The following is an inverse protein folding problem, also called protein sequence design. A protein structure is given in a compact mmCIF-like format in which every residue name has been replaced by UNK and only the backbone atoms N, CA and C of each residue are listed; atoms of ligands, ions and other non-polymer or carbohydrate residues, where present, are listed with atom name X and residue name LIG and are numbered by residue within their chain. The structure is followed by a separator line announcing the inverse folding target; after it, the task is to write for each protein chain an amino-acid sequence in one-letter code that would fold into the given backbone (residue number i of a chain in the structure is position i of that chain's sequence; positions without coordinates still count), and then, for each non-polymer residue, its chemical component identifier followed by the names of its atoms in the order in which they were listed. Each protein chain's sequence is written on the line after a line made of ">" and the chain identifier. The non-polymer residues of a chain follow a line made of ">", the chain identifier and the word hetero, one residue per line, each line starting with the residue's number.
data_IF_026647045566
#
_entry.id   IF_026647045566
#
_cell.length_a   1.000
_cell.length_b   1.000
_cell.length_c   1.000
_cell.angle_alpha   90.00
_cell.angle_beta   90.00
_cell.angle_gamma   90.00
#
_symmetry.space_group_name_H-M   'P 1'
#
loop_
_entity.id
_entity.type
_entity.pdbx_description
1 polymer ?
#
# COMPACT_ATOMS: atom_id res chain seq x y z
N UNK A 1 -9.18 18.26 23.25
CA UNK A 1 -8.18 17.87 23.33
C UNK A 1 -7.34 17.64 22.09
N UNK A 2 -6.17 17.84 22.05
CA UNK A 2 -5.33 17.94 20.53
C UNK A 2 -5.18 16.35 19.79
N UNK A 3 -5.86 16.00 19.36
CA UNK A 3 -6.11 15.18 18.23
C UNK A 3 -5.17 14.43 17.69
N UNK A 4 -3.62 15.72 17.16
CA UNK A 4 -2.40 14.63 16.67
C UNK A 4 -1.83 14.49 17.96
N UNK A 5 -1.96 14.71 19.20
CA UNK A 5 -1.27 14.43 20.12
C UNK A 5 -2.06 13.02 20.75
N UNK A 6 -3.09 12.82 20.86
CA UNK A 6 -4.41 12.10 21.36
C UNK A 6 -3.82 10.50 20.24
N UNK A 7 -3.77 11.07 19.13
CA UNK A 7 -3.18 9.78 18.25
C UNK A 7 -1.56 9.55 18.32
N UNK A 8 -0.72 10.36 18.54
CA UNK A 8 0.98 10.06 19.37
C UNK A 8 0.87 9.06 20.18
N UNK A 9 -0.46 9.52 21.88
CA UNK A 9 0.08 8.94 22.77
C UNK A 9 -0.53 7.30 22.50
N UNK A 10 -2.04 6.84 21.63
CA UNK A 10 -2.26 5.94 21.28
C UNK A 10 -1.00 4.99 20.76
N UNK A 11 -0.38 5.51 19.63
CA UNK A 11 0.30 4.90 18.72
C UNK A 11 1.90 4.39 20.00
N UNK A 12 2.86 5.29 20.59
CA UNK A 12 3.43 5.25 21.32
C UNK A 12 2.85 3.96 22.90
N UNK A 13 1.64 4.05 23.12
CA UNK A 13 1.12 3.00 24.04
C UNK A 13 1.28 1.73 23.02
N UNK A 14 0.43 1.53 21.85
CA UNK A 14 0.17 0.07 21.26
C UNK A 14 1.52 -0.30 20.44
N UNK A 15 2.53 0.90 19.81
CA UNK A 15 3.80 0.07 18.97
C UNK A 15 4.94 0.76 20.02
N UNK A 16 5.51 1.16 21.25
CA UNK A 16 6.45 2.15 20.96
C UNK A 16 7.80 1.74 21.46
N UNK A 17 7.76 0.27 21.58
CA UNK A 17 8.92 -0.47 21.84
C UNK A 17 9.05 -1.16 20.08
N UNK A 18 8.08 -1.61 19.22
CA UNK A 18 8.65 -1.65 18.15
C UNK A 18 9.32 -0.85 17.22
N UNK A 19 10.24 -1.50 16.09
CA UNK A 19 11.29 -1.13 14.99
C UNK A 19 10.46 -1.03 14.25
N UNK A 20 10.52 0.72 13.80
CA UNK A 20 9.81 0.98 12.35
C UNK A 20 10.84 1.31 11.48
N UNK A 21 10.91 1.25 10.12
CA UNK A 21 11.17 2.31 9.21
C UNK A 21 10.77 3.45 8.82
N UNK A 22 11.52 4.16 8.94
CA UNK A 22 11.81 5.83 8.38
C UNK A 22 12.08 6.17 7.43
N UNK A 23 11.85 7.22 6.19
CA UNK A 23 12.82 8.06 5.41
C UNK A 23 13.03 9.01 6.35
N UNK A 24 14.39 9.12 6.11
CA UNK A 24 15.05 10.49 7.13
C UNK A 24 15.53 11.21 5.78
N UNK A 25 15.10 12.80 6.38
CA UNK A 25 15.19 13.88 5.65
C UNK A 25 17.33 14.64 6.15
N UNK A 26 17.48 14.36 4.89
CA UNK A 26 19.06 15.31 5.06
C UNK A 26 18.73 16.57 4.37
N UNK A 27 18.60 16.73 3.05
CA UNK A 27 18.36 17.90 2.65
C UNK A 27 16.89 17.49 1.26
N UNK A 28 15.92 18.17 1.48
CA UNK A 28 14.88 18.25 0.23
C UNK A 28 13.91 17.70 0.59
N UNK A 29 12.93 16.96 -0.11
CA UNK A 29 11.76 16.48 -0.13
C UNK A 29 11.45 14.72 0.25
N UNK A 30 10.92 14.24 1.19
CA UNK A 30 10.63 12.37 1.22
C UNK A 30 10.59 11.90 -0.07
N UNK A 31 10.47 10.47 -0.59
CA UNK A 31 10.53 9.68 -1.61
C UNK A 31 11.85 9.33 -2.62
N UNK A 32 12.95 9.22 -1.29
CA UNK A 32 14.53 8.97 -2.36
C UNK A 32 14.95 7.59 -1.73
N UNK A 33 14.25 7.03 -0.64
CA UNK A 33 14.57 5.94 -0.15
C UNK A 33 15.93 5.45 0.98
N UNK A 34 16.33 7.06 1.39
CA UNK A 34 17.37 6.94 2.37
C UNK A 34 16.45 6.46 3.79
N UNK A 35 16.55 5.37 4.44
CA UNK A 35 15.96 4.99 5.38
C UNK A 35 16.33 4.80 6.67
N UNK A 36 16.41 5.22 7.63
CA UNK A 36 16.89 4.02 8.96
C UNK A 36 15.57 3.90 9.77
N UNK A 37 16.26 2.31 10.71
CA UNK A 37 15.30 2.21 11.58
C UNK A 37 15.36 2.98 13.04
N UNK A 38 14.11 2.85 13.70
CA UNK A 38 14.09 3.67 15.35
C UNK A 38 12.45 2.89 16.09
N UNK A 39 12.91 3.37 17.10
CA UNK A 39 11.82 2.32 17.86
C UNK A 39 10.51 3.60 17.50
N UNK A 40 9.69 3.02 17.53
CA UNK A 40 7.91 4.16 17.35
C UNK A 40 8.04 5.04 18.40
N UNK A 41 7.96 5.00 19.67
CA UNK A 41 8.30 5.84 21.11
C UNK A 41 9.80 7.07 20.29
N UNK A 42 10.65 6.63 19.90
CA UNK A 42 11.95 7.76 19.79
C UNK A 42 10.88 8.56 18.11
N UNK A 43 10.60 7.78 17.20
CA UNK A 43 9.47 8.80 16.35
C UNK A 43 8.63 9.60 16.46
N UNK A 44 7.83 8.93 17.46
CA UNK A 44 7.11 9.85 17.98
C UNK A 44 7.40 11.07 19.14
N UNK A 45 8.05 10.93 19.95
CA UNK A 45 8.77 12.06 20.90
C UNK A 45 9.47 12.95 19.45
N UNK A 46 10.08 12.53 18.50
CA UNK A 46 10.55 13.62 17.74
C UNK A 46 9.25 14.16 17.01
N UNK A 47 8.73 13.91 16.74
CA UNK A 47 7.29 14.34 15.84
C UNK A 47 6.66 15.32 16.67
N UNK A 48 6.58 14.64 18.34
CA UNK A 48 5.70 15.87 19.01
C UNK A 48 6.81 17.00 19.53
N UNK A 49 7.84 16.78 19.58
CA UNK A 49 8.86 18.08 19.93
C UNK A 49 8.91 18.82 18.40
N UNK A 50 8.96 18.70 16.81
CA UNK A 50 8.97 19.13 16.38
C UNK A 50 7.55 19.93 16.44
N UNK A 51 6.69 18.93 16.39
CA UNK A 51 5.07 20.04 16.74
C UNK A 51 5.07 20.83 17.40
N UNK A 52 5.76 20.78 18.76
CA UNK A 52 5.83 21.83 19.70
C UNK A 52 6.58 22.94 19.25
N UNK A 53 7.92 22.69 18.32
CA UNK A 53 8.60 23.74 18.59
C UNK A 53 8.38 24.44 17.07
N UNK A 54 7.51 24.11 16.33
CA UNK A 54 7.12 24.42 14.98
C UNK A 54 8.21 24.29 13.60
N UNK A 55 8.94 23.39 14.02
CA UNK A 55 9.82 22.36 13.08
C UNK A 55 9.27 21.50 12.31
N UNK A 56 9.98 21.01 11.47
CA UNK A 56 9.59 19.69 9.99
C UNK A 56 10.59 18.61 11.12
N UNK A 57 9.62 17.40 10.88
CA UNK A 57 10.42 16.07 11.22
C UNK A 57 11.48 15.73 9.99
N UNK A 58 12.20 14.92 10.90
CA UNK A 58 14.11 14.23 10.69
C UNK A 58 13.23 13.34 9.81
N UNK A 59 12.46 12.36 10.35
CA UNK A 59 11.60 11.29 9.81
C UNK A 59 10.27 11.30 9.28
N UNK A 60 10.01 10.82 8.22
CA UNK A 60 8.32 10.08 7.95
C UNK A 60 8.50 8.58 8.10
N UNK A 61 7.69 8.19 8.38
CA UNK A 61 6.82 7.17 8.64
C UNK A 61 5.88 6.95 7.40
N UNK A 62 6.86 5.78 6.75
CA UNK A 62 6.28 5.35 5.02
C UNK A 62 6.19 3.83 5.11
N UNK A 63 5.50 3.22 4.23
CA UNK A 63 5.87 1.82 4.39
C UNK A 63 7.04 0.69 5.14
N UNK A 64 6.34 -0.27 5.49
CA UNK A 64 7.12 -1.14 6.20
C UNK A 64 7.31 -2.41 5.38
N UNK A 65 8.42 -3.19 5.41
CA UNK A 65 9.15 -4.13 5.17
C UNK A 65 7.80 -5.23 5.97
N UNK A 66 6.66 -6.29 4.76
CA UNK A 66 6.23 -7.43 4.84
C UNK A 66 7.02 -8.50 5.13
N UNK A 67 6.80 -9.36 6.23
CA UNK A 67 7.44 -10.41 6.37
C UNK A 67 6.48 -11.29 5.41
N UNK A 68 7.29 -12.82 4.62
CA UNK A 68 6.47 -13.28 4.12
C UNK A 68 6.06 -14.88 4.65
N UNK A 69 5.19 -15.42 4.31
CA UNK A 69 4.81 -16.99 4.81
C UNK A 69 5.66 -17.57 4.33
N UNK A 70 5.05 -18.91 4.74
CA UNK A 70 5.77 -20.32 3.90
C UNK A 70 5.36 -20.38 2.48
N UNK A 71 4.53 -19.87 2.13
CA UNK A 71 4.25 -19.99 0.82
C UNK A 71 4.64 -18.68 0.30
N UNK A 72 5.73 -17.90 0.95
CA UNK A 72 6.37 -16.28 -0.12
C UNK A 72 5.34 -15.60 -0.28
N UNK A 73 4.27 -15.73 0.29
CA UNK A 73 3.41 -13.96 0.15
C UNK A 73 3.54 -13.24 1.25
N UNK A 74 3.33 -12.26 0.96
CA UNK A 74 3.71 -10.93 1.99
C UNK A 74 2.41 -10.76 3.48
N UNK A 75 2.30 -10.27 4.05
CA UNK A 75 1.46 -10.14 5.54
C UNK A 75 0.92 -9.18 5.08
N UNK A 76 0.04 -8.74 5.63
CA UNK A 76 -1.29 -8.07 5.17
C UNK A 76 -0.49 -6.10 5.97
N UNK A 77 0.08 -6.49 6.75
CA UNK A 77 0.48 -5.35 7.90
C UNK A 77 1.89 -5.51 8.64
N UNK A 78 3.01 -5.04 8.16
CA UNK A 78 4.36 -4.54 9.37
C UNK A 78 3.82 -3.50 10.31
N UNK A 79 4.68 -3.80 11.43
CA UNK A 79 4.50 -2.74 12.73
C UNK A 79 4.53 -1.43 12.08
N UNK A 80 4.09 -0.16 12.62
CA UNK A 80 2.98 0.05 13.67
C UNK A 80 1.69 -0.84 13.75
N UNK A 81 1.30 -0.64 12.09
CA UNK A 81 -0.15 -1.21 11.87
C UNK A 81 -0.72 -2.89 12.73
N UNK A 82 0.39 -3.59 12.90
CA UNK A 82 -0.02 -5.00 13.49
C UNK A 82 -0.31 -5.19 14.81
N UNK A 83 0.39 -4.16 15.29
CA UNK A 83 0.64 -3.41 16.68
C UNK A 83 -1.01 -2.93 17.46
N UNK A 84 -1.29 -1.96 16.17
CA UNK A 84 -2.47 -1.45 16.14
C UNK A 84 -3.94 -2.02 16.39
N UNK A 85 -3.45 -3.02 14.69
CA UNK A 85 -4.79 -4.24 15.11
C UNK A 85 -5.21 -4.79 16.47
N UNK A 86 -4.04 -5.51 16.95
CA UNK A 86 -3.78 -6.07 18.15
C UNK A 86 -5.08 -5.19 19.39
N UNK A 87 -4.00 -4.48 19.46
CA UNK A 87 -5.21 -2.79 20.45
C UNK A 87 -6.11 -2.77 20.53
N UNK A 88 -6.92 -3.25 19.04
CA UNK A 88 -8.26 -2.64 18.47
C UNK A 88 -8.46 -0.84 18.35
N UNK A 89 -7.09 -0.57 17.35
CA UNK A 89 -7.23 0.91 17.06
C UNK A 89 -7.11 1.11 15.50
N UNK A 90 -7.21 0.16 14.80
CA UNK A 90 -6.88 -0.26 13.57
C UNK A 90 -7.73 -1.16 12.97
N UNK A 91 -9.30 -0.85 12.10
CA UNK A 91 -9.58 -2.23 11.89
C UNK A 91 -9.08 -2.88 10.87
N UNK A 92 -9.05 -4.80 10.86
CA UNK A 92 -8.17 -5.32 10.15
C UNK A 92 -8.98 -5.18 8.23
N UNK A 93 -10.12 -4.50 8.04
CA UNK A 93 -9.99 -4.22 6.93
C UNK A 93 -11.13 -3.50 7.22
N UNK A 94 -11.27 -2.66 5.44
CA UNK A 94 -11.81 -1.35 5.54
C UNK A 94 -13.24 -1.48 5.61
N UNK A 95 -13.72 -0.75 6.59
CA UNK A 95 -15.36 -0.74 6.36
C UNK A 95 -16.05 0.08 5.87
N UNK A 96 -15.54 1.05 5.19
CA UNK A 96 -15.83 2.20 3.91
C UNK A 96 -16.37 1.38 2.73
N UNK A 97 -15.47 0.80 2.36
CA UNK A 97 -15.33 -0.45 1.44
C UNK A 97 -15.01 -2.17 1.49
N UNK A 98 -16.01 -2.77 2.20
CA UNK A 98 -16.01 -3.97 2.65
C UNK A 98 -15.94 -4.81 1.13
N UNK A 99 -16.70 -4.53 0.10
CA UNK A 99 -16.47 -5.55 -0.79
C UNK A 99 -15.12 -5.42 -1.46
N UNK A 100 -14.24 -4.46 -1.33
CA UNK A 100 -12.86 -4.43 -1.99
C UNK A 100 -11.93 -5.64 -0.55
N UNK A 101 -11.01 -6.09 -1.17
CA UNK A 101 -10.26 -7.16 -0.78
C UNK A 101 -8.64 -6.66 -0.25
N UNK A 102 -8.17 -6.51 0.77
CA UNK A 102 -6.89 -5.54 1.78
C UNK A 102 -5.97 -6.79 1.15
N UNK A 103 -5.05 -5.66 0.64
CA UNK A 103 -3.96 -6.41 0.10
C UNK A 103 -2.70 -5.88 0.96
N UNK A 104 -2.56 -4.65 1.93
CA UNK A 104 -1.85 -4.25 3.09
C UNK A 104 -2.09 -3.31 3.46
N UNK A 105 -2.36 -2.83 4.33
CA UNK A 105 -2.33 -1.82 5.33
C UNK A 105 -1.11 -0.75 5.79
N UNK A 106 -1.21 0.79 5.66
CA UNK A 106 0.01 1.33 6.04
C UNK A 106 -0.54 2.35 6.75
N UNK A 107 0.51 2.92 7.77
CA UNK A 107 0.20 4.08 8.61
C UNK A 107 1.53 5.10 8.15
N UNK A 108 1.04 6.30 7.66
CA UNK A 108 1.74 7.32 7.26
C UNK A 108 1.72 8.44 8.49
N UNK A 109 3.11 9.43 8.98
CA UNK A 109 3.12 10.36 9.92
C UNK A 109 4.23 10.87 9.84
N UNK A 110 4.21 12.15 9.84
CA UNK A 110 5.60 13.53 10.12
C UNK A 110 4.83 14.61 10.16
N UNK A 111 6.03 15.71 10.58
CA UNK A 111 5.61 17.16 10.57
C UNK A 111 6.23 18.24 9.85
N UNK A 112 5.25 18.68 9.26
CA UNK A 112 6.04 19.72 8.40
C UNK A 112 6.19 21.46 9.10
N UNK A 113 6.82 22.05 8.68
CA UNK A 113 7.02 23.62 9.13
C UNK A 113 6.00 24.36 9.43
N UNK A 114 5.50 25.01 9.74
CA UNK A 114 4.45 25.81 9.79
C UNK A 114 4.11 26.67 8.88
N UNK A 115 3.30 26.92 7.90
CA UNK A 115 3.13 27.54 6.74
C UNK A 115 3.74 26.60 5.44
N UNK A 116 4.07 25.48 6.14
CA UNK A 116 4.96 24.48 4.39
C UNK A 116 4.59 23.66 4.70
N UNK A 117 4.88 22.67 3.46
CA UNK A 117 4.29 21.57 3.04
C UNK A 117 5.33 21.00 2.76
N UNK A 118 5.08 19.35 2.70
CA UNK A 118 6.26 18.18 2.08
C UNK A 118 5.22 17.23 1.32
N UNK A 119 5.79 16.82 -0.31
CA UNK A 119 4.59 16.37 -0.67
C UNK A 119 5.61 14.97 -1.04
N UNK A 120 4.56 14.03 -1.14
CA UNK A 120 5.18 12.84 -1.54
C UNK A 120 5.98 12.32 -2.86
N UNK A 121 6.17 13.41 -4.12
CA UNK A 121 6.19 13.28 -4.81
C UNK A 121 4.91 13.10 -6.54
N UNK A 122 4.82 13.05 -7.25
CA UNK A 122 3.79 12.37 -8.51
C UNK A 122 4.25 11.52 -8.78
N UNK A 123 3.65 10.21 -8.08
CA UNK A 123 3.50 8.75 -8.84
C UNK A 123 2.17 8.34 -8.96
N UNK A 124 1.85 6.96 -9.03
CA UNK A 124 0.77 6.01 -8.80
C UNK A 124 0.59 4.83 -8.11
N UNK A 125 -0.29 4.18 -7.38
CA UNK A 125 -0.22 2.73 -6.76
C UNK A 125 -0.66 1.81 -7.70
N UNK A 126 -0.31 0.54 -7.09
CA UNK A 126 -0.69 -0.58 -8.20
C UNK A 126 -1.95 -1.55 -7.70
N UNK A 127 -2.60 -0.68 -6.79
CA UNK A 127 -3.35 -1.17 -5.62
C UNK A 127 -4.33 0.16 -5.92
N UNK A 128 -5.64 -0.57 -5.29
CA UNK A 128 -6.70 0.60 -5.00
C UNK A 128 -6.52 1.43 -3.46
N UNK A 129 -6.87 2.60 -3.77
CA UNK A 129 -6.25 3.21 -2.12
C UNK A 129 -7.34 3.74 -1.48
N UNK A 130 -7.59 3.40 0.06
CA UNK A 130 -8.39 4.56 0.84
C UNK A 130 -7.93 5.23 1.74
N UNK A 131 -7.27 6.02 1.40
CA UNK A 131 -6.32 7.07 2.60
C UNK A 131 -7.62 7.64 3.54
N UNK A 132 -7.47 7.32 4.69
CA UNK A 132 -7.74 7.92 6.05
C UNK A 132 -6.96 8.89 6.78
N UNK A 133 -7.89 9.69 6.62
CA UNK A 133 -6.61 11.39 7.47
C UNK A 133 -7.19 11.57 8.83
N UNK A 134 -6.18 11.15 9.82
CA UNK A 134 -6.06 11.05 11.08
C UNK A 134 -6.01 12.21 11.54
N UNK A 135 -5.19 12.87 11.69
CA UNK A 135 -4.52 14.25 11.98
C UNK A 135 -4.11 14.94 11.69
N UNK A 136 -4.10 16.77 11.39
CA UNK A 136 -3.48 17.49 10.00
C UNK A 136 -4.57 17.49 8.73
N UNK A 137 -3.79 17.95 8.30
CA UNK A 137 -4.31 17.67 6.96
C UNK A 137 -3.58 17.52 5.62
N UNK A 138 -4.31 17.04 4.36
CA UNK A 138 -3.44 16.98 3.63
C UNK A 138 -4.32 17.45 2.23
N UNK A 139 -3.43 18.06 0.85
CA UNK A 139 -3.83 17.86 -0.50
C UNK A 139 -3.15 17.28 -1.53
N UNK A 140 -4.42 16.55 -1.95
CA UNK A 140 -4.11 15.51 -3.02
C UNK A 140 -4.58 15.96 -4.16
N UNK A 141 -3.84 16.18 -5.02
CA UNK A 141 -3.84 16.15 -6.57
C UNK A 141 -4.04 15.09 -7.15
N UNK A 142 -4.88 14.85 -8.40
CA UNK A 142 -5.52 13.59 -9.43
C UNK A 142 -5.21 13.52 -10.57
N UNK A 143 -4.59 12.77 -11.39
CA UNK A 143 -4.76 12.67 -13.12
C UNK A 143 -4.94 11.37 -13.47
N UNK A 144 -5.53 10.92 -14.18
CA UNK A 144 -6.15 9.58 -14.99
C UNK A 144 -5.14 9.09 -15.58
N UNK A 145 -4.95 7.58 -15.71
CA UNK A 145 -4.09 6.69 -15.65
C UNK A 145 -3.71 6.76 -16.96
N UNK A 146 -4.44 7.27 -18.25
CA UNK A 146 -4.47 7.63 -19.25
C UNK A 146 -3.30 8.67 -19.61
N UNK A 147 -2.68 9.50 -18.54
CA UNK A 147 -1.59 10.06 -18.55
C UNK A 147 -0.30 9.75 -18.31
N UNK A 148 0.15 8.16 -18.04
CA UNK A 148 1.10 7.56 -18.01
C UNK A 148 1.90 7.85 -18.69
N UNK A 149 1.73 7.87 -20.04
CA UNK A 149 2.52 8.08 -21.09
C UNK A 149 3.29 9.53 -20.75
N UNK A 150 2.35 10.41 -21.12
CA UNK A 150 3.20 11.78 -20.54
C UNK A 150 3.75 12.36 -19.16
N UNK A 151 3.16 11.67 -18.28
CA UNK A 151 3.65 11.69 -17.12
C UNK A 151 5.12 11.11 -16.86
N UNK A 152 5.48 10.10 -17.81
CA UNK A 152 7.08 9.37 -18.05
C UNK A 152 7.29 8.75 -17.02
N UNK A 153 6.88 8.01 -16.37
CA UNK A 153 6.93 7.00 -15.36
C UNK A 153 8.60 6.07 -15.41
N UNK A 154 9.00 6.31 -14.13
CA UNK A 154 10.89 5.85 -13.95
C UNK A 154 10.76 4.10 -14.46
N UNK A 155 9.33 3.38 -14.03
CA UNK A 155 9.63 1.87 -14.90
C UNK A 155 9.44 2.04 -16.31
N UNK A 156 9.57 3.09 -17.14
CA UNK A 156 9.98 3.06 -18.34
C UNK A 156 8.65 3.08 -19.36
N UNK A 157 8.49 2.17 -20.02
CA UNK A 157 6.99 1.61 -20.95
C UNK A 157 6.37 0.75 -20.26
N UNK A 158 5.09 1.20 -20.24
CA UNK A 158 3.69 1.20 -19.56
C UNK A 158 2.72 0.87 -20.13
N UNK A 159 2.04 -0.55 -20.26
CA UNK A 159 0.97 -0.85 -20.66
C UNK A 159 -0.12 -0.63 -18.90
N UNK A 160 -1.09 0.34 -19.55
CA UNK A 160 -2.64 0.27 -18.70
C UNK A 160 -3.65 -1.11 -19.01
N UNK A 161 -4.70 -1.49 -17.70
CA UNK A 161 -5.61 -2.13 -18.00
C UNK A 161 -6.54 -0.97 -17.90
N UNK A 162 -7.75 -1.79 -18.47
CA UNK A 162 -9.11 -0.85 -18.30
C UNK A 162 -9.42 -0.48 -16.96
N UNK A 163 -8.96 -1.30 -16.37
CA UNK A 163 -9.35 -0.45 -14.46
C UNK A 163 -8.51 0.33 -13.77
N UNK A 164 -7.24 1.07 -14.65
CA UNK A 164 -6.13 1.75 -14.77
C UNK A 164 -4.99 0.95 -14.09
N UNK A 165 -5.11 0.07 -13.90
CA UNK A 165 -3.44 -0.80 -13.39
C UNK A 165 -2.56 -0.63 -14.30
N UNK A 166 -1.48 -0.03 -14.08
CA UNK A 166 -0.15 -0.17 -14.70
C UNK A 166 0.78 -1.13 -14.63
N UNK A 167 1.26 -1.56 -15.64
CA UNK A 167 2.08 -2.58 -15.68
C UNK A 167 3.46 -2.51 -16.23
N UNK A 168 4.61 -2.64 -16.12
CA UNK A 168 5.77 -2.79 -16.77
C UNK A 168 6.53 -3.61 -17.43
N UNK A 169 7.02 -3.07 -18.83
CA UNK A 169 7.82 -4.00 -19.43
C UNK A 169 7.27 -5.18 -20.17
N UNK A 170 7.98 -6.19 -19.65
CA UNK A 170 7.16 -7.82 -20.15
C UNK A 170 6.62 -8.44 -18.94
N UNK A 171 6.29 -7.33 -17.68
CA UNK A 171 5.27 -8.07 -16.30
C UNK A 171 4.55 -8.85 -17.03
N UNK A 172 4.32 -9.68 -16.39
CA UNK A 172 2.47 -10.77 -16.65
C UNK A 172 1.58 -10.75 -15.45
N UNK A 173 1.43 -9.46 -15.43
CA UNK A 173 0.28 -9.02 -14.51
C UNK A 173 -1.13 -8.56 -14.53
N UNK A 174 -2.31 -9.78 -14.27
CA UNK A 174 -3.68 -9.07 -14.84
C UNK A 174 -3.73 -8.19 -14.02
N UNK A 175 -5.19 -7.58 -14.60
CA UNK A 175 -5.92 -6.39 -14.37
C UNK A 175 -6.01 -6.71 -12.55
N UNK A 176 -6.38 -7.35 -12.08
CA UNK A 176 -6.75 -7.68 -10.33
C UNK A 176 -5.39 -7.68 -10.13
N UNK A 177 -4.02 -7.83 -10.41
CA UNK A 177 -2.81 -7.67 -9.68
C UNK A 177 -2.16 -9.04 -9.52
N UNK A 178 -3.29 -10.16 -9.83
CA UNK A 178 -2.79 -11.68 -9.61
C UNK A 178 -0.82 -11.47 -11.21
N UNK A 179 -0.27 -12.10 -10.36
CA UNK A 179 0.51 -12.55 -11.51
C UNK A 179 0.33 -14.26 -12.00
N UNK A 180 0.83 -14.68 -12.57
CA UNK A 180 1.32 -16.59 -13.12
C UNK A 180 1.23 -17.06 -11.92
N UNK A 181 2.10 -16.54 -11.02
CA UNK A 181 2.74 -17.89 -9.68
C UNK A 181 1.72 -17.89 -8.83
N UNK A 182 0.86 -16.24 -8.24
CA UNK A 182 -0.22 -16.54 -7.48
C UNK A 182 -1.36 -17.18 -8.28
N UNK A 183 -1.77 -17.47 -8.89
CA UNK A 183 -2.84 -18.20 -9.72
C UNK A 183 -2.35 -19.75 -9.86
N UNK A 184 -2.13 -20.00 -10.25
CA UNK A 184 -1.17 -21.55 -10.32
C UNK A 184 -1.16 -22.09 -8.51
N UNK A 185 -0.36 -21.03 -7.55
CA UNK A 185 -0.19 -21.79 -6.03
C UNK A 185 -2.11 -22.00 -5.61
N UNK A 186 -3.06 -20.91 -5.86
CA UNK A 186 -4.57 -20.82 -5.45
C UNK A 186 -4.76 -22.29 -6.25
N UNK A 187 -4.75 -22.84 -7.24
CA UNK A 187 -5.01 -23.46 -8.14
C UNK A 187 -4.73 -25.10 -7.37
N UNK A 188 -3.44 -24.85 -7.20
CA UNK A 188 -2.97 -25.69 -6.58
C UNK A 188 -3.86 -26.56 -5.65
N UNK A 189 -3.56 -25.31 -4.17
CA UNK A 189 -4.59 -25.30 -3.09
C UNK A 189 -5.78 -26.05 -3.48
N UNK A 190 -6.70 -25.57 -4.32
CA UNK A 190 -8.20 -25.47 -4.26
C UNK A 190 -7.93 -27.50 -4.78
N UNK A 191 -7.29 -27.62 -5.62
CA UNK A 191 -7.13 -28.97 -6.01
C UNK A 191 -6.12 -30.68 -4.63
N UNK A 192 -5.80 -29.45 -3.86
CA UNK A 192 -5.33 -30.32 -2.83
C UNK A 192 -6.53 -30.22 -1.58
N UNK A 193 -7.15 -29.22 -1.70
CA UNK A 193 -8.20 -29.53 -0.67
C UNK A 193 -9.37 -30.54 -0.93
N UNK A 194 -9.68 -29.97 -2.80
CA UNK A 194 -10.92 -30.97 -2.68
C UNK A 194 -10.12 -32.35 -2.87
N UNK A 195 -9.04 -32.84 -3.00
CA UNK A 195 -8.00 -34.24 -2.67
C UNK A 195 -7.96 -34.70 -1.47
N UNK A 196 -7.86 -34.25 -0.68
CA UNK A 196 -7.97 -34.28 1.28
C UNK A 196 -9.00 -34.96 1.02
N UNK A 197 -9.96 -35.44 0.36
CA UNK A 197 -11.10 -36.19 0.57
C UNK A 197 -11.30 -37.15 -0.48
N UNK A 198 -9.98 -37.72 -0.60
CA UNK A 198 -9.99 -38.64 -1.99
C UNK A 198 -8.67 -39.94 -1.98
N UNK A 199 -8.47 -40.47 -2.42
CA UNK A 199 -6.77 -41.64 -2.29
C UNK A 199 -5.97 -41.64 -3.36
N UNK A 200 -6.06 -40.30 -3.82
CA UNK A 200 -5.07 -40.31 -5.16
C UNK A 200 -4.05 -39.41 -4.88
N UNK A 201 -3.71 -38.88 -4.11
CA UNK A 201 -2.56 -38.28 -3.73
C UNK A 201 -1.25 -38.21 -4.40
N UNK A 202 -1.14 -39.24 -5.59
CA UNK A 202 0.41 -39.51 -6.84
C UNK A 202 0.04 -38.71 -7.83
N UNK A 203 -0.95 -38.84 -8.50
CA UNK A 203 -1.25 -37.78 -9.50
C UNK A 203 -0.96 -36.33 -9.49
N UNK A 204 -2.03 -35.72 -7.72
CA UNK A 204 -1.55 -34.51 -7.69
C UNK A 204 -0.13 -33.94 -7.06
N UNK A 205 0.26 -34.42 -6.59
CA UNK A 205 1.85 -34.29 -6.70
C UNK A 205 2.51 -34.10 -7.65
N UNK A 206 2.54 -35.08 -8.75
CA UNK A 206 2.99 -34.96 -10.44
C UNK A 206 2.38 -33.86 -10.94
N UNK A 207 0.69 -33.07 -10.86
CA UNK A 207 0.71 -32.15 -11.04
C UNK A 207 1.21 -30.80 -10.21
N UNK A 208 1.45 -30.64 -9.74
CA UNK A 208 2.38 -30.00 -8.50
C UNK A 208 3.36 -29.78 -9.04
N UNK A 209 4.07 -30.75 -9.05
CA UNK A 209 5.71 -30.57 -9.64
C UNK A 209 5.98 -29.95 -11.01
N UNK A 210 4.80 -30.30 -11.98
CA UNK A 210 4.78 -29.69 -13.18
C UNK A 210 4.11 -28.83 -12.98
N UNK A 211 3.52 -27.99 -12.39
CA UNK A 211 3.73 -26.16 -12.32
C UNK A 211 4.55 -25.61 -11.82
N UNK A 212 5.01 -25.98 -10.83
CA UNK A 212 6.62 -25.86 -10.58
C UNK A 212 7.90 -25.55 -11.15
N UNK A 213 7.67 -26.22 -12.07
CA UNK A 213 9.03 -26.89 -12.87
C UNK A 213 8.75 -25.67 -14.01
N UNK A 214 7.47 -24.91 -14.35
CA UNK A 214 7.54 -24.18 -15.44
C UNK A 214 7.01 -22.06 -14.64
N UNK A 215 7.73 -22.31 -13.66
CA UNK A 215 8.27 -21.35 -13.12
C UNK A 215 9.64 -20.04 -13.22
N UNK A 216 10.01 -20.56 -14.31
CA UNK A 216 11.06 -19.68 -14.19
C UNK A 216 10.81 -18.51 -15.13
N UNK A 217 11.14 -17.17 -13.92
CA UNK A 217 11.17 -15.89 -14.12
C UNK A 217 12.15 -15.36 -14.94
N UNK A 218 11.43 -14.96 -16.19
CA UNK A 218 12.18 -14.24 -17.39
C UNK A 218 12.93 -12.82 -16.72
N UNK A 219 14.11 -12.96 -16.94
CA UNK A 219 15.09 -11.79 -16.29
C UNK A 219 14.29 -10.20 -16.48
N UNK A 220 13.87 -9.35 -15.11
CA UNK A 220 12.94 -8.33 -15.55
C UNK A 220 14.31 -7.40 -15.79
N UNK A 221 13.42 -6.46 -17.03
CA UNK A 221 14.27 -5.72 -17.99
C UNK A 221 14.70 -4.61 -16.50
N UNK A 222 15.89 -4.09 -16.79
CA UNK A 222 16.41 -3.26 -15.47
C UNK A 222 15.88 -1.36 -15.82
N UNK A 223 14.98 -1.13 -14.63
CA UNK A 223 13.85 -0.49 -14.60
C UNK A 223 15.36 0.63 -13.89
N UNK A 224 15.05 1.74 -14.33
CA UNK A 224 15.79 3.18 -14.01
C UNK A 224 16.01 3.15 -12.34
N UNK A 225 17.04 3.55 -11.67
CA UNK A 225 17.01 3.82 -10.54
C UNK A 225 15.98 4.58 -9.60
N UNK A 226 15.10 4.19 -8.57
CA UNK A 226 14.21 4.30 -7.77
C UNK A 226 12.91 3.65 -7.93
N UNK A 227 12.04 4.07 -7.66
CA UNK A 227 10.75 3.41 -7.39
C UNK A 227 9.96 3.46 -8.65
N UNK A 228 9.25 2.47 -9.44
CA UNK A 228 9.29 2.34 -11.22
C UNK A 228 8.17 3.44 -11.58
N UNK A 229 6.68 3.57 -10.04
CA UNK A 229 5.84 4.02 -10.28
C UNK A 229 5.65 5.66 -10.41
N UNK A 230 7.00 6.29 -9.85
CA UNK A 230 7.16 7.94 -9.91
C UNK A 230 7.63 8.37 -11.14
N UNK A 231 6.88 9.70 -11.59
CA UNK A 231 7.07 10.40 -12.45
C UNK A 231 8.30 11.07 -12.33
N UNK A 232 8.80 10.72 -13.80
CA UNK A 232 10.63 10.93 -13.88
C UNK A 232 10.49 12.65 -14.35
N UNK A 233 8.93 13.20 -14.30
CA UNK A 233 8.81 14.73 -14.57
C UNK A 233 7.62 15.29 -14.08
N UNK A 234 7.84 16.62 -14.06
CA UNK A 234 6.87 17.35 -13.34
C UNK A 234 5.73 17.13 -14.47
N UNK A 235 4.03 17.05 -13.89
CA UNK A 235 3.15 17.42 -14.38
C UNK A 235 3.06 18.58 -15.70
N UNK A 236 2.58 18.29 -16.75
CA UNK A 236 3.08 19.99 -17.76
C UNK A 236 2.07 21.00 -17.33
N UNK A 237 2.48 22.20 -17.12
CA UNK A 237 1.08 23.19 -17.24
C UNK A 237 0.38 23.15 -18.50
N UNK A 238 -1.05 22.16 -18.14
CA UNK A 238 -2.17 21.98 -19.02
C UNK A 238 -2.28 20.34 -19.18
N UNK A 239 -1.32 19.76 -18.78
CA UNK A 239 -1.91 18.46 -18.43
C UNK A 239 -3.37 18.20 -17.49
N UNK A 240 -4.77 18.31 -17.74
CA UNK A 240 -5.80 18.41 -17.10
C UNK A 240 -5.42 17.39 -15.86
N UNK A 241 -5.94 17.69 -14.61
CA UNK A 241 -6.34 17.26 -13.18
C UNK A 241 -7.79 16.48 -12.82
N UNK A 242 -7.94 15.46 -13.07
CA UNK A 242 -9.36 15.46 -13.18
C UNK A 242 -9.75 15.93 -11.99
N UNK A 243 -8.89 15.64 -10.60
CA UNK A 243 -9.08 16.03 -9.52
C UNK A 243 -8.59 16.41 -8.47
N UNK A 244 -8.74 17.56 -7.60
CA UNK A 244 -7.60 18.71 -6.38
C UNK A 244 -8.85 18.65 -5.17
N UNK A 245 -8.36 17.74 -3.90
CA UNK A 245 -9.06 18.63 -2.88
C UNK A 245 -8.12 18.13 -1.69
N UNK A 246 -8.56 18.90 -0.59
CA UNK A 246 -8.26 18.65 0.81
C UNK A 246 -8.73 17.60 1.85
N UNK A 247 -8.05 17.18 2.19
CA UNK A 247 -8.71 15.68 3.50
C UNK A 247 -8.52 16.09 4.71
N UNK A 248 -9.02 16.29 5.97
CA UNK A 248 -9.01 16.82 7.19
C UNK A 248 -9.35 15.25 8.12
N UNK A 249 -9.33 15.72 9.52
CA UNK A 249 -9.43 14.52 10.42
C UNK A 249 -10.67 13.45 9.73
N UNK A 250 -10.76 12.87 9.78
CA UNK A 250 -11.99 11.44 10.03
C UNK A 250 -12.16 12.01 8.19
N UNK A 251 -12.11 12.50 7.42
CA UNK A 251 -11.98 12.46 5.80
C UNK A 251 -10.99 10.86 5.30
N UNK A 252 -12.36 10.37 4.63
CA UNK A 252 -11.45 9.36 3.55
C UNK A 252 -11.64 9.65 2.06
N UNK A 253 -10.48 9.26 1.44
CA UNK A 253 -10.25 9.57 0.00
C UNK A 253 -10.01 8.26 -0.38
N UNK A 254 -11.07 7.68 -1.27
CA UNK A 254 -10.51 6.42 -2.32
C UNK A 254 -9.88 7.30 -3.61
N UNK A 255 -9.06 6.60 -4.02
CA UNK A 255 -8.10 6.48 -5.06
C UNK A 255 -7.84 5.31 -5.78
N UNK A 256 -8.35 4.86 -7.06
CA UNK A 256 -8.62 4.03 -7.85
C UNK A 256 -6.99 3.63 -8.48
N UNK A 257 -6.62 2.40 -8.65
CA UNK A 257 -5.60 2.24 -8.91
C UNK A 257 -4.91 2.88 -10.47
N UNK A 258 -3.82 3.34 -10.59
CA UNK A 258 -3.25 3.85 -11.47
C UNK A 258 -3.35 5.11 -11.33
N UNK A 259 -4.19 5.57 -10.78
CA UNK A 259 -4.58 7.06 -10.51
C UNK A 259 -2.86 7.86 -10.05
N UNK A 260 -2.93 8.85 -10.97
CA UNK A 260 -1.87 9.59 -11.00
C UNK A 260 -2.12 10.55 -10.07
N UNK A 261 -1.39 10.53 -8.76
CA UNK A 261 -1.27 11.75 -7.65
C UNK A 261 -0.45 11.80 -6.48
N UNK A 262 -0.66 13.45 -6.66
CA UNK A 262 0.33 13.99 -5.29
C UNK A 262 -0.02 14.38 -4.51
N UNK A 263 0.35 13.85 -3.25
CA UNK A 263 -0.12 14.48 -1.83
C UNK A 263 0.93 15.34 -1.21
N UNK A 264 0.57 16.56 -0.65
CA UNK A 264 1.19 17.88 -0.01
C UNK A 264 0.44 17.78 1.23
N UNK A 265 1.25 17.46 2.43
CA UNK A 265 1.26 17.41 4.10
C UNK A 265 1.72 18.63 4.58
N UNK A 266 1.09 19.20 5.42
CA UNK A 266 1.26 20.66 5.70
C UNK A 266 0.63 20.62 7.15
N UNK A 267 1.02 22.19 7.98
CA UNK A 267 0.84 22.76 8.85
C UNK A 267 0.91 21.91 10.32
N UNK A 268 2.36 21.30 10.47
CA UNK A 268 2.18 20.64 11.36
C UNK A 268 2.11 19.52 11.43
N UNK A 269 2.22 18.72 12.83
CA UNK A 269 2.10 17.18 12.75
C UNK A 269 0.92 16.68 11.92
N UNK A 270 1.28 15.67 11.17
CA UNK A 270 -0.32 14.92 9.89
C UNK A 270 0.25 13.29 10.16
N UNK A 271 -0.96 12.44 10.57
CA UNK A 271 -1.16 11.15 10.52
C UNK A 271 -2.25 10.87 9.16
N UNK A 272 -1.90 10.03 8.16
CA UNK A 272 -2.93 8.76 8.08
C UNK A 272 -2.99 7.79 7.85
N UNK A 273 -3.71 6.95 7.80
CA UNK A 273 -3.83 5.67 7.84
C UNK A 273 -4.07 5.24 6.06
N UNK A 274 -3.46 3.93 5.72
CA UNK A 274 -4.26 3.78 4.31
C UNK A 274 -4.60 1.96 3.86
N UNK A 275 -5.67 2.09 3.78
CA UNK A 275 -5.95 0.29 2.95
C UNK A 275 -5.27 0.29 1.42
N UNK A 276 -4.33 -0.41 1.36
CA UNK A 276 -4.58 -0.82 -0.32
C UNK A 276 -5.63 -2.06 -0.17
N UNK A 277 -6.18 -1.86 -1.14
CA UNK A 277 -7.19 -3.17 -1.63
C UNK A 277 -6.45 -3.54 -3.16
N UNK A 278 -6.81 -4.64 -3.86
CA UNK A 278 -6.44 -5.47 -4.46
C UNK A 278 -7.23 -4.82 -5.58
N UNK A 279 -6.88 -4.44 -6.97
CA UNK A 279 -7.55 -3.49 -7.89
C UNK A 279 -9.20 -4.49 -8.02
N UNK A 280 -9.79 -3.94 -8.42
CA UNK A 280 -10.83 -4.71 -8.95
C UNK A 280 -10.87 -4.71 -10.52
N UNK A 281 -11.97 -5.75 -10.87
CA UNK A 281 -11.59 -5.96 -12.70
C UNK A 281 -13.10 -6.75 -12.83
N UNK A 282 -13.93 -5.97 -11.67
CA UNK A 282 -15.67 -6.47 -12.41
C UNK A 282 -16.38 -5.39 -12.59
N UNK A 283 -17.26 -5.83 -13.09
CA UNK A 283 -18.26 -4.57 -13.72
C UNK A 283 -18.87 -3.74 -12.48
N UNK A 284 -19.13 -4.32 -11.22
CA UNK A 284 -19.96 -3.72 -10.17
C UNK A 284 -19.45 -3.59 -8.76
N UNK A 285 -19.86 -2.36 -8.04
CA UNK A 285 -19.66 -2.15 -6.61
C UNK A 285 -19.55 -3.73 -5.69
N UNK A 286 -20.97 -4.22 -6.04
CA UNK A 286 -21.06 -5.30 -5.21
C UNK A 286 -20.50 -6.62 -5.32
N UNK A 287 -19.87 -6.81 -6.93
CA UNK A 287 -18.85 -7.74 -6.97
C UNK A 287 -17.91 -7.09 -7.92
N UNK A 288 -17.00 -6.94 -7.04
CA UNK A 288 -15.72 -5.89 -7.62
C UNK A 288 -14.91 -6.62 -8.54
N UNK A 289 -14.70 -8.28 -8.53
CA UNK A 289 -13.46 -9.10 -9.04
C UNK A 289 -14.46 -10.09 -9.51
N UNK A 290 -13.50 -10.24 -10.97
CA UNK A 290 -14.21 -11.49 -11.74
C UNK A 290 -14.31 -12.51 -11.16
N UNK A 291 -13.29 -12.80 -10.66
CA UNK A 291 -12.50 -14.45 -10.13
C UNK A 291 -12.57 -14.21 -8.50
N UNK A 292 -13.02 -15.51 -7.72
CA UNK A 292 -13.29 -15.40 -6.41
C UNK A 292 -11.48 -15.83 -5.81
N UNK A 293 -10.76 -15.43 -6.81
CA UNK A 293 -9.06 -16.03 -6.47
C UNK A 293 -8.68 -14.93 -5.64
N UNK A 294 -8.97 -13.76 -4.83
CA UNK A 294 -8.75 -13.21 -3.87
C UNK A 294 -9.55 -13.23 -2.96
N UNK A 295 -10.99 -13.65 -2.82
CA UNK A 295 -11.96 -13.70 -1.99
C UNK A 295 -11.39 -15.06 -0.90
N UNK A 296 -11.24 -16.44 -1.53
CA UNK A 296 -10.74 -17.41 -1.70
C UNK A 296 -8.92 -17.25 -0.35
N UNK A 297 -8.19 -16.35 -1.14
CA UNK A 297 -7.16 -16.25 -0.56
C UNK A 297 -7.28 -15.60 0.51
N UNK A 298 -7.82 -14.31 0.73
CA UNK A 298 -8.53 -13.90 1.83
C UNK A 298 -8.73 -15.03 3.01
N UNK A 299 -10.08 -15.61 2.42
CA UNK A 299 -10.32 -16.00 3.51
C UNK A 299 -9.46 -17.44 4.20
N UNK A 300 -8.25 -17.91 3.57
CA UNK A 300 -7.16 -18.73 3.96
C UNK A 300 -6.30 -17.37 4.86
N UNK A 301 -5.76 -16.54 4.54
CA UNK A 301 -5.44 -15.53 5.54
C UNK A 301 -6.17 -15.50 6.71
N UNK A 302 -7.43 -15.45 7.02
CA UNK A 302 -8.03 -14.80 8.05
C UNK A 302 -8.49 -16.45 8.83
N UNK A 303 -7.98 -17.92 8.72
CA UNK A 303 -8.02 -18.72 9.10
C UNK A 303 -7.02 -18.89 9.79
N UNK A 304 -5.46 -18.35 9.03
CA UNK A 304 -4.24 -18.46 9.64
C UNK A 304 -3.85 -17.38 10.65
N UNK A 305 -3.88 -16.00 10.12
CA UNK A 305 -3.88 -15.15 11.11
C UNK A 305 -4.87 -14.82 11.96
N UNK A 306 -4.26 -15.40 13.65
CA UNK A 306 -5.61 -14.38 14.54
C UNK A 306 -5.65 -13.46 14.33
N UNK A 307 -5.14 -12.28 13.81
CA UNK A 307 -5.38 -10.73 14.17
C UNK A 307 -5.97 -10.19 13.43
N UNK A 308 -6.50 -11.41 11.89
CA UNK A 308 -7.64 -11.21 11.27
C UNK A 308 -9.04 -11.98 11.41
N UNK A 309 -8.98 -12.38 12.18
CA UNK A 309 -10.07 -13.51 12.88
C UNK A 309 -11.55 -12.06 13.63
N UNK A 310 -10.69 -11.20 14.31
CA UNK A 310 -11.17 -10.02 14.72
C UNK A 310 -12.53 -8.82 13.87
#
# INVERSE_FOLDING_TARGET
>A
ADPARAWCAALDRAAGPKVVRAEVRERGRFGRGNECQLRVRGFVAEALHRHATGGACRYYLTTQPLAEDAEGRPELCGEPVRSLVRENLFPPTCPLLPSLILANANVWMGCAPAGRSTSSGLHHDFHDNVLVQVCGAKRVRMWDPSATNVLRPAGGRARVHANGRVVYGNERVEADGRDAAAATSLDLHRALDDASDSDDCDALLDAALALEANHEKEPATPLAPGPPNFATRKAPRGLPSYAACYIGPGDALYIPCGVWHEVSSGGGLHAAANYWCHPPDGASFARPYTSSFWADDWARRRRDDPLLKT
#
